data_IF_482592831779
#
_entry.id   IF_482592831779
#
_cell.length_a   1.000
_cell.length_b   1.000
_cell.length_c   1.000
_cell.angle_alpha   90.00
_cell.angle_beta   90.00
_cell.angle_gamma   90.00
#
_symmetry.space_group_name_H-M   'P 1'
#
loop_
_entity.id
_entity.type
_entity.pdbx_description
1 polymer ?
#
# COMPACT_ATOMS: atom_id res chain seq x y z
N UNK A 1 3.43 21.46 3.05
CA UNK A 1 4.80 20.56 3.60
C UNK A 1 6.28 21.06 3.59
N UNK A 2 6.80 21.90 2.49
CA UNK A 2 7.85 22.51 2.69
C UNK A 2 7.96 23.67 3.59
N UNK A 3 7.22 24.03 4.22
CA UNK A 3 7.33 25.32 5.41
C UNK A 3 7.84 24.49 6.34
N UNK A 4 6.77 23.15 6.98
CA UNK A 4 7.05 22.71 8.08
C UNK A 4 8.20 22.22 8.19
N UNK A 5 8.82 21.18 7.15
CA UNK A 5 10.03 20.69 6.91
C UNK A 5 11.30 22.19 6.88
N UNK A 6 10.98 23.08 6.55
CA UNK A 6 12.14 24.19 6.37
C UNK A 6 12.44 24.46 8.08
N UNK A 7 10.56 24.81 8.83
CA UNK A 7 11.05 25.13 9.77
C UNK A 7 11.46 24.38 10.84
N UNK A 8 11.58 22.96 10.99
CA UNK A 8 12.08 21.98 11.65
C UNK A 8 13.86 21.75 11.33
N UNK A 9 14.26 21.63 10.35
CA UNK A 9 15.46 22.00 10.05
C UNK A 9 16.43 23.07 9.95
N UNK A 10 15.40 24.32 10.28
CA UNK A 10 16.54 25.34 10.57
C UNK A 10 16.49 25.58 12.00
N UNK A 11 15.36 24.98 12.64
CA UNK A 11 15.62 25.00 14.24
C UNK A 11 16.55 24.26 14.79
N UNK A 12 17.08 22.96 13.68
CA UNK A 12 18.03 21.83 14.70
C UNK A 12 17.32 20.91 14.25
N UNK A 13 16.01 20.68 14.99
CA UNK A 13 15.23 19.51 14.87
C UNK A 13 14.80 18.46 14.49
N UNK A 14 15.95 18.56 13.18
CA UNK A 14 15.59 17.89 11.62
C UNK A 14 16.80 17.86 11.59
N UNK A 15 17.41 16.64 10.93
CA UNK A 15 18.74 16.31 10.86
C UNK A 15 18.78 15.02 9.60
N UNK A 16 19.54 15.32 8.63
CA UNK A 16 19.60 13.83 7.81
C UNK A 16 20.90 13.34 7.58
N UNK A 17 20.75 11.83 8.02
CA UNK A 17 22.44 11.36 7.51
C UNK A 17 21.95 10.08 6.85
N UNK A 18 22.99 9.69 5.36
CA UNK A 18 22.82 8.17 5.10
C UNK A 18 23.73 7.37 6.43
N UNK A 19 24.28 7.61 7.03
CA UNK A 19 24.59 6.75 8.40
C UNK A 19 24.36 6.33 9.57
N UNK A 20 23.24 5.69 9.18
CA UNK A 20 22.22 4.77 9.62
C UNK A 20 22.96 3.91 11.49
N UNK A 21 24.10 3.76 11.09
CA UNK A 21 24.74 3.12 12.50
C UNK A 21 25.00 4.90 13.26
N UNK A 22 25.63 5.20 12.86
CA UNK A 22 25.86 6.59 13.71
C UNK A 22 24.65 7.27 14.25
N UNK A 23 23.58 7.52 13.61
CA UNK A 23 22.32 8.09 13.56
C UNK A 23 22.04 6.76 15.15
N UNK A 24 21.66 5.87 14.74
CA UNK A 24 21.40 4.40 15.98
C UNK A 24 21.92 4.46 17.10
N UNK A 25 23.14 5.44 17.04
CA UNK A 25 24.18 5.18 18.76
C UNK A 25 23.71 6.36 19.77
N UNK A 26 23.17 7.32 18.44
CA UNK A 26 22.94 8.92 19.08
C UNK A 26 21.05 8.71 19.24
N UNK A 27 20.36 7.79 19.32
CA UNK A 27 19.11 7.58 19.37
C UNK A 27 18.76 6.78 20.43
N UNK A 28 17.43 7.50 21.31
CA UNK A 28 16.86 6.79 22.20
C UNK A 28 15.85 5.55 21.99
N UNK A 29 14.88 6.35 20.47
CA UNK A 29 13.92 5.70 19.66
C UNK A 29 14.38 5.90 18.24
N UNK A 30 14.34 4.71 17.91
CA UNK A 30 14.14 3.99 16.91
C UNK A 30 13.27 3.29 15.46
N UNK A 31 12.53 4.18 14.64
CA UNK A 31 11.53 4.16 14.21
C UNK A 31 11.99 3.46 12.57
N UNK A 32 11.50 2.11 12.40
CA UNK A 32 11.68 1.84 10.88
C UNK A 32 10.53 1.98 9.89
N UNK A 33 10.95 2.76 8.73
CA UNK A 33 9.83 2.82 8.14
C UNK A 33 10.76 2.77 6.47
N UNK A 34 11.27 1.84 6.52
CA UNK A 34 11.76 1.28 4.86
C UNK A 34 10.29 0.27 4.05
N UNK A 35 10.93 0.72 2.85
CA UNK A 35 9.81 -0.01 1.74
C UNK A 35 9.89 -1.96 2.07
N UNK A 36 8.83 -2.33 2.20
CA UNK A 36 7.84 -3.63 2.43
C UNK A 36 7.40 -4.40 0.59
N UNK A 37 8.24 -4.66 0.14
CA UNK A 37 7.57 -5.52 -1.11
C UNK A 37 7.50 -6.67 -1.57
N UNK A 38 6.73 -7.02 -2.46
CA UNK A 38 6.72 -8.41 -3.51
C UNK A 38 7.87 -8.47 -4.75
N UNK A 39 8.15 -9.93 -4.87
CA UNK A 39 9.02 -10.13 -5.95
C UNK A 39 8.18 -10.44 -7.43
N UNK A 40 8.48 -10.53 -8.34
CA UNK A 40 7.91 -10.91 -9.29
C UNK A 40 7.01 -12.22 -9.61
N UNK A 41 7.81 -13.28 -8.31
CA UNK A 41 6.44 -14.38 -8.08
C UNK A 41 5.46 -14.11 -6.60
N UNK A 42 5.60 -12.84 -6.64
CA UNK A 42 4.55 -12.53 -5.46
C UNK A 42 4.76 -12.97 -4.03
N UNK A 43 6.56 -13.06 -3.82
CA UNK A 43 7.04 -13.57 -2.39
C UNK A 43 7.33 -11.96 -2.31
N UNK A 44 7.23 -12.48 -0.61
CA UNK A 44 7.81 -11.62 0.20
C UNK A 44 9.29 -10.70 -0.01
N UNK A 45 9.18 -9.71 -0.14
CA UNK A 45 10.66 -9.48 -0.07
C UNK A 45 11.08 -8.11 1.28
N UNK A 46 11.92 -8.56 2.01
CA UNK A 46 12.17 -7.79 2.99
C UNK A 46 14.02 -6.85 3.27
N UNK A 47 14.52 -7.46 2.09
CA UNK A 47 15.88 -7.06 2.07
C UNK A 47 16.25 -5.79 2.27
N UNK A 48 15.42 -4.40 2.31
CA UNK A 48 15.18 -3.25 2.81
C UNK A 48 15.05 -3.57 4.42
N UNK A 49 14.07 -4.27 5.00
CA UNK A 49 14.22 -3.92 6.09
C UNK A 49 15.38 -5.08 7.07
N UNK A 50 16.04 -5.77 6.28
CA UNK A 50 17.28 -7.05 6.74
C UNK A 50 18.72 -6.19 6.94
N UNK A 51 18.63 -4.84 5.50
CA UNK A 51 19.51 -4.16 5.73
C UNK A 51 19.39 -2.64 6.69
N UNK A 52 18.21 -2.21 7.31
CA UNK A 52 18.23 -1.30 7.55
C UNK A 52 18.42 -1.33 9.30
N UNK A 53 17.97 -2.74 9.53
CA UNK A 53 18.21 -3.40 11.00
C UNK A 53 19.91 -3.62 11.43
N UNK A 54 20.16 -4.43 9.95
CA UNK A 54 21.68 -4.77 9.88
C UNK A 54 22.44 -3.04 10.62
N UNK A 55 22.60 -2.52 9.82
CA UNK A 55 23.33 -1.05 10.70
C UNK A 55 22.71 -0.55 11.40
N UNK A 56 21.35 -0.79 12.13
CA UNK A 56 20.88 -0.69 13.59
C UNK A 56 21.37 -1.00 14.58
N UNK A 57 21.57 -2.85 14.35
CA UNK A 57 22.41 -3.42 15.26
C UNK A 57 23.67 -3.38 15.23
N UNK A 58 24.89 -2.60 14.48
CA UNK A 58 25.61 -2.23 14.76
C UNK A 58 25.80 -0.68 15.90
N UNK A 59 25.11 -0.04 15.71
CA UNK A 59 25.14 1.24 16.53
C UNK A 59 24.24 1.75 17.85
N UNK A 60 22.65 0.24 17.68
CA UNK A 60 22.20 0.35 18.79
C UNK A 60 22.62 0.44 20.29
N UNK A 61 22.40 0.87 21.17
CA UNK A 61 22.69 1.39 22.86
C UNK A 61 21.79 0.18 23.83
N UNK A 62 22.24 0.14 24.92
CA UNK A 62 21.24 -0.43 26.11
C UNK A 62 20.33 0.45 25.94
N UNK A 63 19.02 0.40 26.53
CA UNK A 63 18.25 1.08 26.80
C UNK A 63 17.30 2.03 25.63
N UNK A 64 17.44 1.82 24.57
CA UNK A 64 16.73 1.92 22.87
C UNK A 64 15.61 1.48 22.89
N UNK A 65 14.88 2.14 22.24
CA UNK A 65 13.36 1.43 22.06
C UNK A 65 13.29 1.36 19.95
N UNK A 66 13.20 -0.10 19.97
CA UNK A 66 12.82 0.20 17.96
C UNK A 66 11.67 -0.07 18.19
N UNK A 67 11.01 0.64 17.30
CA UNK A 67 9.27 0.96 16.65
C UNK A 67 9.21 0.60 14.89
N UNK A 68 9.34 -0.76 14.54
CA UNK A 68 9.00 -0.96 13.57
C UNK A 68 7.67 -0.77 13.12
N UNK A 69 7.54 -0.06 11.93
CA UNK A 69 6.41 0.53 11.58
C UNK A 69 6.40 0.57 9.83
N UNK A 70 7.05 -0.42 9.14
CA UNK A 70 7.16 -0.99 8.08
C UNK A 70 6.41 -2.46 8.00
N UNK A 71 5.13 -2.50 6.87
CA UNK A 71 4.04 -3.38 6.98
C UNK A 71 4.69 -5.01 6.70
N UNK A 72 4.23 -5.76 7.19
CA UNK A 72 4.58 -7.16 7.25
C UNK A 72 3.94 -8.41 7.12
N UNK A 73 4.35 -9.77 7.52
CA UNK A 73 3.64 -10.84 7.91
C UNK A 73 3.47 -10.73 9.15
N UNK A 74 2.63 -11.29 10.20
CA UNK A 74 2.41 -12.13 11.34
C UNK A 74 4.03 -12.73 11.45
N UNK A 75 4.79 -12.69 12.79
CA UNK A 75 6.28 -13.11 12.83
C UNK A 75 7.45 -12.10 12.42
N UNK A 76 7.65 -11.78 11.37
CA UNK A 76 8.31 -11.50 10.76
C UNK A 76 8.99 -9.92 11.68
N UNK A 77 8.78 -9.39 12.63
CA UNK A 77 9.18 -8.33 13.66
C UNK A 77 9.96 -8.96 14.29
N UNK A 78 9.76 -10.52 15.25
CA UNK A 78 10.51 -11.13 15.70
C UNK A 78 11.48 -11.92 15.32
N UNK A 79 10.98 -12.55 14.16
CA UNK A 79 12.26 -13.70 13.12
C UNK A 79 13.04 -12.70 12.67
N UNK A 80 13.24 -11.40 11.95
CA UNK A 80 13.92 -10.90 11.14
C UNK A 80 14.36 -9.72 11.86
N UNK A 81 13.57 -8.63 12.13
CA UNK A 81 13.87 -7.16 12.98
C UNK A 81 14.79 -7.70 14.15
N UNK A 82 14.18 -8.67 15.45
CA UNK A 82 14.80 -8.51 16.19
C UNK A 82 15.92 -9.74 16.16
N UNK A 83 15.66 -10.24 15.19
CA UNK A 83 16.68 -11.48 15.29
C UNK A 83 18.08 -10.84 14.82
N UNK A 84 17.82 -10.02 13.73
CA UNK A 84 18.92 -8.88 12.96
C UNK A 84 19.47 -8.35 13.96
N UNK A 85 18.94 -7.52 14.80
CA UNK A 85 19.54 -6.74 15.80
C UNK A 85 20.28 -6.73 16.79
N UNK A 86 19.54 -8.47 17.48
CA UNK A 86 20.34 -8.66 18.49
C UNK A 86 21.91 -9.83 17.86
N UNK A 87 21.47 -10.13 16.97
CA UNK A 87 23.13 -10.97 16.33
C UNK A 87 23.86 -9.79 16.07
N UNK A 88 23.34 -8.50 15.28
CA UNK A 88 24.85 -7.50 15.13
C UNK A 88 24.83 -6.50 16.26
N UNK A 89 24.29 -6.70 17.29
CA UNK A 89 24.38 -5.78 18.24
C UNK A 89 24.99 -6.49 19.78
N UNK A 90 24.79 -7.46 19.79
CA UNK A 90 25.23 -8.57 21.01
C UNK A 90 24.22 -8.19 22.21
N UNK A 91 23.11 -7.28 21.78
CA UNK A 91 22.17 -6.86 22.82
C UNK A 91 21.12 -7.72 22.51
N UNK A 92 19.86 -8.05 23.93
CA UNK A 92 18.84 -9.21 23.56
C UNK A 92 17.84 -7.97 24.16
N UNK A 93 16.83 -8.27 22.69
CA UNK A 93 15.47 -7.49 23.08
C UNK A 93 14.86 -7.66 24.41
N UNK A 94 14.12 -6.75 25.24
CA UNK A 94 13.42 -7.06 26.18
C UNK A 94 13.82 -7.26 27.43
N UNK A 95 15.58 -7.23 27.53
CA UNK A 95 16.43 -7.20 28.07
C UNK A 95 17.53 -5.95 28.12
N UNK A 96 17.82 -5.78 27.31
CA UNK A 96 18.92 -4.56 26.81
C UNK A 96 17.92 -3.67 25.89
N UNK A 97 17.15 -3.99 25.03
CA UNK A 97 16.48 -2.83 24.43
C UNK A 97 14.84 -3.64 24.24
N UNK A 98 14.30 -2.26 23.85
CA UNK A 98 12.92 -2.29 23.39
C UNK A 98 12.44 -2.78 21.91
N UNK A 99 11.01 -3.69 21.87
CA UNK A 99 10.81 -4.00 20.48
C UNK A 99 9.17 -3.34 20.52
N UNK A 100 8.91 -2.93 19.41
CA UNK A 100 7.42 -2.17 19.11
C UNK A 100 7.36 -2.14 17.76
N UNK A 101 5.99 -3.15 17.51
CA UNK A 101 5.48 -2.37 16.22
C UNK A 101 4.59 -1.81 16.17
N UNK A 102 4.07 -0.79 15.28
CA UNK A 102 3.33 -0.02 15.05
C UNK A 102 2.86 0.94 13.65
N UNK A 103 1.85 0.35 13.13
CA UNK A 103 1.96 0.38 11.63
C UNK A 103 1.33 1.89 11.65
N UNK A 104 1.59 2.23 9.84
CA UNK A 104 1.02 3.47 9.67
C UNK A 104 0.08 3.32 9.20
N UNK A 105 -0.96 4.24 9.33
CA UNK A 105 -2.23 4.50 8.46
C UNK A 105 -2.70 5.80 7.97
N UNK A 106 -2.08 5.63 6.94
CA UNK A 106 -2.18 7.45 6.36
C UNK A 106 -1.99 7.23 4.95
N UNK A 107 -2.66 8.30 4.43
CA UNK A 107 -3.18 8.32 2.63
C UNK A 107 -2.36 9.12 2.59
N UNK A 108 -1.29 8.61 0.90
CA UNK A 108 -1.05 9.75 0.17
C UNK A 108 -1.31 11.19 -0.06
N UNK A 109 -0.48 12.15 -0.14
CA UNK A 109 -1.24 13.62 0.10
C UNK A 109 -2.17 14.16 1.27
N UNK A 110 -1.98 13.04 2.33
CA UNK A 110 -2.41 13.60 3.72
C UNK A 110 -1.60 12.99 4.69
N UNK A 111 -0.10 12.06 4.67
CA UNK A 111 0.00 11.87 6.06
C UNK A 111 0.04 12.70 7.03
N UNK A 112 0.44 13.42 7.04
CA UNK A 112 0.27 14.41 8.28
C UNK A 112 -0.76 14.57 9.03
N UNK A 113 -1.68 14.35 8.46
CA UNK A 113 -2.42 14.69 9.20
C UNK A 113 -3.62 13.65 9.61
N UNK A 114 -3.53 12.63 8.93
CA UNK A 114 -4.08 11.07 8.64
C UNK A 114 -3.30 10.68 9.88
N UNK A 115 -2.05 11.26 9.94
CA UNK A 115 -0.92 10.04 11.03
C UNK A 115 -1.47 11.09 12.68
N UNK A 116 -1.85 12.14 13.00
CA UNK A 116 -2.41 12.61 13.82
C UNK A 116 -3.83 12.08 14.35
N UNK A 117 -4.93 11.88 12.90
CA UNK A 117 -5.98 11.45 13.47
C UNK A 117 -6.71 10.06 13.58
N UNK A 118 -6.34 9.29 12.80
CA UNK A 118 -6.25 7.36 13.07
C UNK A 118 -5.72 7.14 14.15
N UNK A 119 -6.79 6.24 14.63
CA UNK A 119 -6.39 5.61 15.44
C UNK A 119 -5.38 4.81 15.35
N UNK A 120 -3.92 4.50 16.27
CA UNK A 120 -3.04 3.45 15.81
C UNK A 120 -2.76 2.47 16.82
N UNK A 121 -2.72 1.53 15.87
CA UNK A 121 -2.33 0.18 16.79
C UNK A 121 -0.25 -0.03 17.18
N UNK A 122 -0.79 -0.89 18.32
CA UNK A 122 0.62 -0.83 18.69
C UNK A 122 1.07 -1.96 20.00
N UNK A 123 1.87 -3.39 19.24
CA UNK A 123 2.11 -4.34 19.77
C UNK A 123 3.52 -4.12 20.61
N UNK A 124 3.65 -5.34 21.71
CA UNK A 124 5.50 -4.59 21.57
C UNK A 124 5.66 -6.04 22.66
N UNK A 125 6.83 -6.53 22.27
CA UNK A 125 7.77 -7.67 22.77
C UNK A 125 7.39 -7.77 24.84
N UNK A 126 7.44 -7.09 25.03
CA UNK A 126 7.11 -7.45 27.04
C UNK A 126 6.11 -5.51 27.11
N UNK A 127 5.67 -5.83 28.37
CA UNK A 127 4.94 -4.71 29.20
C UNK A 127 5.39 -3.52 29.01
N UNK A 128 6.97 -3.16 29.35
CA UNK A 128 7.79 -1.89 29.47
C UNK A 128 7.88 -1.35 28.21
N UNK A 129 7.99 -2.28 27.10
CA UNK A 129 8.49 -1.61 25.54
C UNK A 129 7.09 -1.49 25.04
N UNK A 130 5.84 -1.61 25.70
CA UNK A 130 4.90 -1.13 24.95
C UNK A 130 4.20 0.14 25.74
N UNK A 131 4.74 0.27 26.81
CA UNK A 131 4.59 1.58 27.36
C UNK A 131 4.85 2.88 27.21
N UNK A 132 6.23 2.52 26.63
CA UNK A 132 7.11 3.28 26.15
C UNK A 132 6.74 3.69 24.93
N UNK A 133 6.53 2.58 24.05
CA UNK A 133 6.17 3.29 22.49
C UNK A 133 5.13 3.43 22.89
N UNK A 134 3.99 3.47 23.23
CA UNK A 134 3.07 4.40 23.75
C UNK A 134 2.83 5.90 24.38
N UNK A 135 3.97 5.88 24.95
CA UNK A 135 4.28 7.32 25.52
C UNK A 135 4.93 8.34 24.32
N UNK A 136 6.08 7.23 23.65
CA UNK A 136 6.50 8.17 22.56
C UNK A 136 5.77 8.71 21.69
N UNK A 137 4.37 7.69 21.21
CA UNK A 137 3.69 7.88 19.72
C UNK A 137 2.95 8.54 20.31
N UNK A 138 1.69 9.09 21.82
CA UNK A 138 1.13 9.61 22.03
C UNK A 138 1.54 10.73 21.71
N UNK A 139 2.59 11.41 21.86
CA UNK A 139 3.17 12.84 21.39
C UNK A 139 2.81 13.64 19.95
N UNK A 140 2.77 12.03 18.74
CA UNK A 140 2.14 12.58 17.37
C UNK A 140 0.54 12.19 17.04
N UNK A 141 0.32 11.23 17.97
CA UNK A 141 -1.57 10.78 17.95
C UNK A 141 -2.46 11.45 18.79
N UNK A 142 -3.23 12.30 17.73
CA UNK A 142 -4.51 12.77 18.61
C UNK A 142 -5.54 12.13 18.83
N UNK A 143 -5.50 10.79 17.95
CA UNK A 143 -6.07 9.72 18.41
C UNK A 143 -6.16 8.55 19.23
N UNK A 144 -6.98 7.70 19.33
CA UNK A 144 -6.91 6.50 19.97
C UNK A 144 -5.44 5.81 19.63
N UNK A 145 -4.40 5.11 20.86
CA UNK A 145 -3.47 4.43 20.82
C UNK A 145 -4.23 3.03 21.31
N UNK A 146 -4.38 1.84 20.40
CA UNK A 146 -4.82 0.37 20.15
C UNK A 146 -3.63 -0.20 20.68
N UNK A 147 -3.64 -0.94 22.16
CA UNK A 147 -3.15 -1.72 22.31
C UNK A 147 -3.19 -3.14 21.98
N UNK A 148 -2.28 -3.74 21.48
CA UNK A 148 -2.83 -5.44 21.34
C UNK A 148 -1.65 -6.04 22.38
N UNK A 149 -2.24 -7.65 22.48
CA UNK A 149 -1.82 -8.46 22.97
C UNK A 149 0.01 -8.67 23.22
N UNK A 150 -0.17 -8.62 21.99
CA UNK A 150 1.21 -8.86 21.52
C UNK A 150 1.61 -8.47 20.07
N UNK A 151 2.95 -8.93 19.38
CA UNK A 151 3.45 -8.29 18.33
C UNK A 151 2.68 -8.44 17.06
N UNK A 152 2.68 -10.00 17.16
CA UNK A 152 1.99 -11.00 15.67
C UNK A 152 0.94 -10.11 15.91
N UNK A 153 0.07 -9.89 16.59
CA UNK A 153 -1.30 -9.55 16.23
C UNK A 153 -1.79 -7.92 15.75
N UNK A 154 -0.67 -7.53 16.63
CA UNK A 154 -0.63 -6.08 15.84
C UNK A 154 -0.17 -6.15 13.95
N UNK A 155 0.70 -6.90 13.77
CA UNK A 155 1.14 -7.71 12.55
C UNK A 155 -0.26 -7.91 11.67
N UNK A 156 -0.55 -8.59 12.19
CA UNK A 156 -2.25 -9.02 11.52
C UNK A 156 -2.84 -8.20 11.75
N UNK A 157 -3.48 -7.31 11.99
CA UNK A 157 -4.07 -6.68 11.82
C UNK A 157 -4.13 -5.45 10.99
N UNK A 158 -2.98 -4.83 10.66
CA UNK A 158 -2.47 -4.48 9.45
C UNK A 158 -2.85 -4.86 7.63
N UNK A 159 -2.75 -6.47 8.23
CA UNK A 159 -2.72 -6.88 6.78
C UNK A 159 -4.52 -7.18 6.61
N UNK A 160 -4.93 -7.53 7.90
CA UNK A 160 -6.86 -7.83 7.89
C UNK A 160 -7.52 -6.78 7.47
N UNK A 161 -6.74 -4.92 7.95
CA UNK A 161 -7.73 -3.85 7.23
C UNK A 161 -7.38 -3.79 6.21
N UNK A 162 -6.70 -4.17 5.68
CA UNK A 162 -6.47 -3.72 3.91
C UNK A 162 -6.65 -5.27 3.15
N UNK A 163 -6.65 -6.21 3.29
CA UNK A 163 -7.63 -7.61 2.63
C UNK A 163 -8.65 -7.30 2.90
N UNK A 164 -9.92 -6.92 3.96
CA UNK A 164 -10.93 -6.95 4.19
C UNK A 164 -11.18 -5.51 2.67
N UNK A 165 -10.47 -4.69 2.96
CA UNK A 165 -10.83 -3.49 1.67
C UNK A 165 -10.67 -4.18 0.14
N UNK A 166 -9.58 -5.02 0.02
CA UNK A 166 -9.38 -5.82 -1.22
C UNK A 166 -10.58 -6.50 -1.77
N UNK A 167 -10.93 -7.06 -0.72
CA UNK A 167 -11.98 -8.80 -0.73
C UNK A 167 -13.27 -7.60 -1.29
N UNK A 168 -13.92 -6.73 -0.69
CA UNK A 168 -15.07 -5.63 -0.36
C UNK A 168 -14.56 -5.18 -1.85
N UNK A 169 -14.00 -4.82 -2.55
CA UNK A 169 -13.84 -4.17 -4.08
C UNK A 169 -13.71 -5.80 -5.12
N UNK A 170 -13.24 -7.03 -5.13
CA UNK A 170 -13.61 -8.08 -5.65
C UNK A 170 -15.13 -8.48 -5.65
N UNK A 171 -15.72 -8.48 -4.85
CA UNK A 171 -16.91 -8.44 -4.02
C UNK A 171 -17.63 -7.75 -4.95
N UNK A 172 -17.53 -6.50 -4.63
CA UNK A 172 -17.84 -5.27 -5.90
C UNK A 172 -18.02 -5.39 -7.14
N UNK A 173 -16.64 -5.60 -7.77
CA UNK A 173 -16.36 -6.03 -9.43
C UNK A 173 -17.52 -7.27 -9.65
N UNK A 174 -17.25 -8.41 -9.57
CA UNK A 174 -18.15 -9.74 -9.80
C UNK A 174 -19.44 -9.29 -9.34
N UNK A 175 -20.05 -8.57 -8.27
CA UNK A 175 -21.24 -8.30 -8.64
C UNK A 175 -21.72 -7.40 -9.66
N UNK A 176 -20.60 -6.06 -10.24
CA UNK A 176 -21.23 -5.34 -11.54
C UNK A 176 -20.76 -6.41 -12.86
N UNK A 177 -20.42 -7.08 -12.87
CA UNK A 177 -20.28 -8.15 -14.27
C UNK A 177 -21.53 -9.02 -14.05
N UNK A 178 -22.03 -9.79 -12.74
CA UNK A 178 -23.54 -10.03 -13.19
C UNK A 178 -24.38 -9.18 -13.09
N UNK A 179 -24.26 -8.00 -12.38
CA UNK A 179 -25.55 -7.09 -13.20
C UNK A 179 -25.12 -6.62 -14.68
N UNK A 180 -24.33 -6.52 -15.32
CA UNK A 180 -23.97 -6.32 -16.56
C UNK A 180 -24.85 -7.25 -17.35
N UNK A 181 -24.72 -8.54 -17.12
CA UNK A 181 -24.97 -9.59 -17.52
C UNK A 181 -26.63 -9.46 -17.54
N UNK A 182 -27.60 -9.74 -15.84
CA UNK A 182 -28.67 -9.29 -15.79
C UNK A 182 -29.31 -8.14 -16.23
N UNK A 183 -28.71 -7.23 -16.92
CA UNK A 183 -29.08 -5.64 -16.99
C UNK A 183 -29.41 -4.89 -15.96
N UNK A 184 -28.70 -5.06 -15.04
CA UNK A 184 -29.05 -4.32 -13.16
C UNK A 184 -28.14 -3.09 -12.97
N UNK A 185 -28.51 -2.01 -12.86
CA UNK A 185 -27.87 -1.13 -12.30
C UNK A 185 -26.93 -1.30 -11.16
N UNK A 186 -26.00 -2.04 -11.39
CA UNK A 186 -24.74 -2.07 -9.94
C UNK A 186 -25.02 -0.95 -8.86
N UNK A 187 -24.40 0.00 -9.83
CA UNK A 187 -24.97 1.54 -8.04
C UNK A 187 -25.78 1.78 -7.69
N UNK A 188 -27.31 1.86 -8.47
CA UNK A 188 -28.49 1.66 -7.75
C UNK A 188 -28.60 0.57 -6.76
N UNK A 189 -28.24 -0.65 -7.04
CA UNK A 189 -28.45 -1.72 -6.39
C UNK A 189 -27.37 -1.90 -5.44
N UNK A 190 -26.32 -1.45 -5.12
CA UNK A 190 -25.43 -1.06 -4.12
C UNK A 190 -25.87 -0.12 -3.14
N UNK A 191 -26.31 1.04 -3.61
CA UNK A 191 -27.21 1.94 -2.89
C UNK A 191 -27.89 1.30 -1.95
N UNK A 192 -28.76 0.52 -2.99
CA UNK A 192 -29.87 0.26 -1.97
C UNK A 192 -29.67 -0.96 -0.78
N UNK A 193 -28.43 -1.89 -1.49
CA UNK A 193 -28.16 -2.88 -0.37
C UNK A 193 -27.72 -1.96 0.93
N UNK A 194 -26.60 -0.91 0.60
CA UNK A 194 -25.52 -0.38 1.39
C UNK A 194 -26.72 0.72 2.57
N UNK A 195 -27.95 0.54 2.30
CA UNK A 195 -28.94 1.10 3.58
C UNK A 195 -29.40 0.10 4.30
N UNK A 196 -28.86 -1.44 4.18
CA UNK A 196 -28.39 -1.98 5.74
C UNK A 196 -27.47 -1.46 6.31
N UNK A 197 -27.41 -1.90 7.83
CA UNK A 197 -25.96 -1.52 8.50
C UNK A 197 -24.68 -1.92 8.42
N UNK A 198 -24.73 -3.62 7.64
CA UNK A 198 -24.01 -4.63 7.90
C UNK A 198 -23.32 -4.75 6.30
N UNK A 199 -24.43 -3.80 5.30
CA UNK A 199 -23.58 -4.05 4.09
C UNK A 199 -23.32 -3.03 3.50
N UNK A 200 -21.28 -2.97 3.24
CA UNK A 200 -20.62 -1.72 2.67
C UNK A 200 -20.07 -2.34 1.23
N UNK A 201 -20.66 -2.59 0.36
CA UNK A 201 -20.25 -2.44 -0.74
C UNK A 201 -19.75 -1.31 -1.51
N UNK A 202 -18.17 -1.30 -1.90
CA UNK A 202 -17.49 -0.85 -2.18
C UNK A 202 -17.93 -0.14 -4.41
N UNK A 203 -17.60 0.64 -4.65
CA UNK A 203 -17.15 0.83 -6.06
C UNK A 203 -16.28 0.03 -6.99
N UNK A 204 -17.27 -0.71 -8.08
CA UNK A 204 -16.33 -1.69 -9.17
C UNK A 204 -15.02 -0.64 -9.75
N UNK A 205 -14.37 -0.82 -10.74
CA UNK A 205 -13.60 -0.72 -11.38
C UNK A 205 -12.94 -1.08 -12.46
N UNK A 206 -11.64 -0.12 -12.84
CA UNK A 206 -10.64 -1.22 -14.01
C UNK A 206 -10.03 -1.95 -13.46
N UNK A 207 -9.58 -2.42 -12.08
CA UNK A 207 -9.00 -2.69 -11.10
C UNK A 207 -8.45 -2.35 -10.16
N UNK A 208 -7.51 -3.08 -9.18
CA UNK A 208 -6.70 -2.38 -7.84
C UNK A 208 -5.56 -2.29 -7.93
N UNK A 209 -4.86 -1.46 -7.66
CA UNK A 209 -3.22 -0.54 -7.55
C UNK A 209 -2.68 0.10 -6.73
N UNK A 210 -1.76 0.34 -6.47
CA UNK A 210 -0.94 1.27 -5.29
C UNK A 210 -0.34 0.03 -4.86
N UNK A 211 0.54 0.95 -2.90
CA UNK A 211 1.50 -0.36 -2.66
C UNK A 211 0.81 -1.13 -1.53
N UNK A 212 -0.34 -0.74 -1.31
CA UNK A 212 -1.08 -2.45 -0.62
C UNK A 212 -1.86 -3.14 -0.76
N UNK A 213 -2.71 -2.84 -0.97
CA UNK A 213 -3.73 -3.60 -1.88
C UNK A 213 -3.53 -5.27 -2.72
N UNK A 214 -2.85 -4.53 -3.80
CA UNK A 214 -1.92 -5.96 -4.48
C UNK A 214 -0.95 -6.35 -3.99
N UNK A 215 -0.83 -6.08 -2.51
CA UNK A 215 0.82 -6.83 -2.39
C UNK A 215 0.28 -7.27 -1.06
N UNK A 216 -0.25 -6.68 -0.30
CA UNK A 216 -0.50 -7.22 1.05
C UNK A 216 -1.30 -8.76 1.44
N UNK A 217 -2.19 -9.01 0.35
CA UNK A 217 -2.93 -10.65 0.27
C UNK A 217 -1.15 -11.88 0.31
N UNK A 218 -0.90 -11.40 -0.65
CA UNK A 218 0.29 -11.96 -0.20
C UNK A 218 1.68 -12.30 0.69
N UNK A 219 2.23 -10.92 1.56
CA UNK A 219 2.55 -10.92 2.62
C UNK A 219 2.04 -11.88 3.64
N UNK A 220 0.77 -12.01 3.58
CA UNK A 220 -0.49 -12.62 4.53
C UNK A 220 -0.08 -14.26 4.18
N UNK A 221 -0.04 -14.50 2.94
CA UNK A 221 0.03 -15.84 2.23
C UNK A 221 0.76 -16.65 2.25
N UNK A 222 2.17 -15.78 2.74
CA UNK A 222 3.36 -16.46 2.84
C UNK A 222 3.73 -16.33 4.63
N UNK A 223 2.65 -16.62 4.98
CA UNK A 223 2.97 -16.67 6.69
C UNK A 223 2.46 -18.40 7.03
N UNK A 224 1.82 -19.02 6.12
CA UNK A 224 1.24 -19.97 6.39
C UNK A 224 1.54 -20.99 5.32
N UNK A 225 1.66 -22.10 5.33
CA UNK A 225 1.93 -23.45 4.57
C UNK A 225 0.80 -24.27 4.46
N UNK A 226 0.17 -24.67 5.48
CA UNK A 226 -0.66 -25.40 6.31
C UNK A 226 -2.44 -24.74 5.62
N UNK A 227 -2.56 -23.35 5.68
CA UNK A 227 -3.73 -22.99 5.23
C UNK A 227 -3.85 -22.27 4.00
N UNK A 228 -4.41 -22.70 3.02
CA UNK A 228 -4.57 -21.86 1.73
C UNK A 228 -5.78 -20.92 2.20
N UNK A 229 -5.05 -19.47 2.22
CA UNK A 229 -5.91 -18.47 1.91
C UNK A 229 -6.92 -18.19 0.62
N UNK A 230 -8.20 -18.98 0.48
CA UNK A 230 -8.48 -18.99 -0.92
C UNK A 230 -9.52 -17.59 -1.24
N UNK A 231 -9.87 -17.16 0.06
CA UNK A 231 -10.89 -15.74 -0.06
C UNK A 231 -9.90 -14.75 -0.99
N UNK A 232 -9.08 -13.91 0.00
CA UNK A 232 -7.83 -13.42 -0.18
C UNK A 232 -7.00 -13.48 -1.74
N UNK A 233 -7.12 -14.46 -1.83
CA UNK A 233 -5.93 -15.16 -3.29
C UNK A 233 -7.73 -15.14 -4.74
N UNK A 234 -8.75 -15.79 -4.29
CA UNK A 234 -9.55 -15.44 -5.36
C UNK A 234 -9.79 -13.50 -5.77
N UNK A 235 -9.74 -13.12 -4.78
CA UNK A 235 -9.94 -11.84 -4.44
C UNK A 235 -8.75 -11.39 -5.47
N UNK A 236 -7.54 -11.58 -5.20
CA UNK A 236 -6.52 -10.65 -5.90
C UNK A 236 -6.79 -11.60 -7.89
N UNK A 237 -7.18 -12.65 -8.08
CA UNK A 237 -7.39 -12.71 -9.45
C UNK A 237 -8.78 -12.30 -10.00
N UNK A 238 -9.56 -11.90 -9.02
CA UNK A 238 -10.86 -11.45 -9.72
C UNK A 238 -10.24 -9.54 -9.84
N UNK A 239 -9.58 -8.88 -9.33
CA UNK A 239 -9.41 -7.65 -9.47
C UNK A 239 -8.23 -7.78 -10.89
N UNK A 240 -7.60 -9.01 -10.56
CA UNK A 240 -6.39 -8.67 -11.49
C UNK A 240 -6.73 -8.89 -12.70
N UNK A 241 -8.46 -9.44 -13.11
CA UNK A 241 -8.69 -9.32 -14.00
C UNK A 241 -9.72 -8.38 -15.08
N UNK A 242 -10.07 -7.56 -13.87
CA UNK A 242 -10.47 -6.36 -14.04
C UNK A 242 -10.05 -5.74 -15.51
N UNK A 243 -8.86 -5.33 -15.76
CA UNK A 243 -8.28 -4.73 -17.13
C UNK A 243 -8.68 -5.39 -18.33
N UNK A 244 -8.41 -6.67 -18.22
CA UNK A 244 -9.16 -7.41 -19.52
C UNK A 244 -10.86 -7.45 -19.77
N UNK A 245 -11.75 -7.10 -18.58
CA UNK A 245 -12.89 -6.98 -18.66
C UNK A 245 -13.22 -5.21 -19.70
N UNK A 246 -12.36 -4.75 -18.97
CA UNK A 246 -12.57 -3.24 -19.77
C UNK A 246 -12.13 -2.97 -21.04
N UNK A 247 -10.87 -3.53 -21.81
CA UNK A 247 -10.79 -3.90 -22.84
C UNK A 247 -11.85 -4.76 -23.84
N UNK A 248 -12.52 -5.69 -23.02
CA UNK A 248 -13.77 -6.37 -24.00
C UNK A 248 -15.00 -5.36 -23.91
N UNK A 249 -14.95 -4.84 -22.71
CA UNK A 249 -16.06 -3.93 -22.73
C UNK A 249 -15.84 -2.60 -23.97
N UNK A 250 -14.52 -2.36 -24.26
CA UNK A 250 -14.31 -0.95 -25.11
C UNK A 250 -14.31 -1.53 -26.56
N UNK A 251 -13.88 -2.92 -26.69
CA UNK A 251 -14.08 -3.89 -27.84
C UNK A 251 -15.58 -3.49 -28.52
N UNK A 252 -16.42 -4.06 -27.42
CA UNK A 252 -17.78 -4.52 -27.54
C UNK A 252 -18.24 -2.91 -28.32
N UNK A 253 -18.45 -1.82 -27.72
CA UNK A 253 -18.43 -0.68 -27.76
C UNK A 253 -18.24 0.07 -29.22
N UNK A 254 -16.79 -0.45 -29.69
CA UNK A 254 -16.03 -0.47 -31.38
C UNK A 254 -17.28 -1.45 -31.93
N UNK A 255 -17.20 -1.99 -31.97
CA UNK A 255 -18.21 -3.13 -32.51
C UNK A 255 -19.73 -2.51 -32.78
N UNK A 256 -20.36 -2.74 -32.06
CA UNK A 256 -21.44 -1.73 -32.45
C UNK A 256 -21.52 -0.76 -33.38
N UNK A 257 -20.64 0.27 -33.16
CA UNK A 257 -20.49 1.32 -34.36
C UNK A 257 -19.32 0.52 -35.48
N UNK A 258 -19.33 -0.74 -36.13
CA UNK A 258 -18.65 -1.29 -36.89
C UNK A 258 -17.11 -0.71 -36.96
N UNK A 259 -16.37 -0.71 -36.01
CA UNK A 259 -15.04 -0.36 -35.49
C UNK A 259 -14.41 -1.37 -35.05
N UNK A 260 -12.63 -1.78 -35.34
CA UNK A 260 -11.75 -2.77 -34.89
C UNK A 260 -11.04 -1.96 -33.97
N UNK A 261 -10.84 -2.52 -32.91
CA UNK A 261 -9.75 -2.45 -32.04
C UNK A 261 -8.52 -1.94 -32.60
N UNK A 262 -7.68 -2.70 -33.83
CA UNK A 262 -6.83 -2.54 -34.22
C UNK A 262 -6.26 -1.47 -34.88
N UNK A 263 -7.76 -0.58 -35.84
CA UNK A 263 -7.78 -0.15 -36.79
C UNK A 263 -8.08 1.25 -35.94
N UNK A 264 -8.73 1.18 -34.48
CA UNK A 264 -9.08 2.55 -33.81
C UNK A 264 -8.07 3.14 -32.64
N UNK A 265 -8.69 4.56 -32.85
CA UNK A 265 -7.58 5.71 -31.64
C UNK A 265 -8.51 5.53 -30.25
N UNK A 266 -7.40 5.20 -29.37
CA UNK A 266 -7.87 5.33 -27.70
C UNK A 266 -7.39 6.44 -27.20
N UNK A 267 -7.98 7.08 -26.52
CA UNK A 267 -7.41 8.36 -25.38
C UNK A 267 -8.29 7.51 -23.89
N UNK A 268 -6.79 7.50 -23.64
CA UNK A 268 -6.62 6.81 -21.86
C UNK A 268 -6.54 8.06 -21.03
N UNK A 269 -7.73 8.17 -20.10
CA UNK A 269 -7.67 8.89 -19.36
C UNK A 269 -7.21 9.09 -18.46
N UNK A 270 -6.30 9.46 -17.84
CA UNK A 270 -5.98 8.88 -16.08
C UNK A 270 -4.68 7.66 -16.30
N UNK A 271 -3.58 7.28 -15.81
CA UNK A 271 -2.69 6.96 -15.93
C UNK A 271 -3.02 6.11 -14.08
N UNK A 272 -2.74 7.25 -13.16
CA UNK A 272 -2.93 6.69 -11.98
C UNK A 272 -3.80 5.69 -11.39
N UNK A 273 -3.38 4.79 -10.37
CA UNK A 273 -4.11 3.47 -9.78
C UNK A 273 -5.27 4.39 -8.91
N UNK A 274 -5.31 5.68 -8.27
CA UNK A 274 -6.29 5.91 -7.67
C UNK A 274 -6.53 7.59 -8.12
N UNK A 275 -7.60 8.18 -8.00
CA UNK A 275 -7.87 9.62 -8.25
C UNK A 275 -7.36 10.65 -7.81
N UNK A 276 -6.77 11.60 -8.36
CA UNK A 276 -5.95 13.09 -7.43
C UNK A 276 -5.05 12.33 -6.55
N UNK A 277 -4.30 11.28 -7.15
CA UNK A 277 -2.57 11.20 -6.67
C UNK A 277 -1.62 11.27 -7.69
N UNK A 278 -0.49 11.64 -7.62
CA UNK A 278 0.45 11.87 -8.98
C UNK A 278 1.18 9.98 -8.32
N UNK A 279 0.72 9.09 -8.56
CA UNK A 279 1.22 7.96 -8.07
C UNK A 279 0.82 6.46 -9.57
N UNK A 280 1.41 5.72 -9.42
CA UNK A 280 1.41 4.58 -10.84
C UNK A 280 1.54 3.62 -11.08
N UNK A 281 1.91 3.23 -9.60
CA UNK A 281 2.55 1.61 -8.70
C UNK A 281 1.46 0.93 -8.69
N UNK A 282 1.75 -0.07 -9.81
CA UNK A 282 0.47 -1.23 -10.25
C UNK A 282 -0.64 -0.28 -10.41
N UNK A 283 -0.50 0.19 -11.54
CA UNK A 283 -1.53 0.95 -11.91
C UNK A 283 -1.97 0.14 -12.79
N UNK A 284 -4.03 -0.25 -12.46
CA UNK A 284 -4.44 -1.11 -13.65
C UNK A 284 -4.72 -0.59 -15.12
N UNK A 285 -4.23 0.49 -14.88
CA UNK A 285 -4.63 1.80 -16.37
C UNK A 285 -3.41 2.01 -16.83
N UNK A 286 -2.46 1.03 -16.30
CA UNK A 286 -1.07 1.02 -17.15
C UNK A 286 -1.07 -0.39 -17.79
N UNK A 287 -1.91 -1.85 -17.17
CA UNK A 287 -2.10 -2.79 -17.50
C UNK A 287 -2.88 -2.96 -18.90
N UNK A 288 -3.94 -1.69 -18.16
CA UNK A 288 -5.06 -1.63 -19.53
C UNK A 288 -4.24 -1.09 -20.68
N UNK A 289 -3.44 -0.25 -20.57
CA UNK A 289 -2.39 0.47 -21.78
C UNK A 289 -2.12 -0.54 -22.38
N UNK A 290 -1.29 -1.24 -21.79
CA UNK A 290 -0.84 -2.78 -22.21
C UNK A 290 -1.37 -3.66 -23.11
N UNK A 291 -2.85 -4.03 -22.38
CA UNK A 291 -3.48 -4.69 -23.14
C UNK A 291 -3.86 -4.45 -24.81
N UNK A 292 -4.13 -2.85 -24.59
CA UNK A 292 -4.82 -2.55 -25.70
C UNK A 292 -3.47 -2.13 -26.76
N UNK A 293 -2.05 -2.09 -26.59
CA UNK A 293 -1.27 -1.94 -27.63
C UNK A 293 -1.01 -3.50 -27.74
N UNK A 294 -1.20 -4.30 -27.25
CA UNK A 294 -0.90 -6.00 -27.61
C UNK A 294 -1.80 -6.24 -28.68
N UNK A 295 -2.61 -5.78 -28.69
CA UNK A 295 -4.27 -5.64 -29.37
C UNK A 295 -4.36 -5.29 -31.04
N UNK A 296 -3.01 -4.14 -30.78
CA UNK A 296 -3.05 -3.14 -32.15
C UNK A 296 -3.10 -1.94 -31.94
N UNK A 297 -4.08 -1.78 -31.22
CA UNK A 297 -4.85 -0.46 -30.45
C UNK A 297 -3.89 0.72 -30.87
N UNK A 298 -4.20 2.20 -31.23
CA UNK A 298 -2.72 3.13 -31.38
C UNK A 298 -3.47 4.14 -29.98
N UNK A 299 -2.67 4.26 -29.09
CA UNK A 299 -3.32 4.78 -27.34
C UNK A 299 -2.87 6.57 -27.60
N UNK A 300 -3.24 7.25 -27.28
CA UNK A 300 -3.01 8.54 -26.35
C UNK A 300 -3.34 8.80 -25.02
N UNK A 301 -2.49 9.09 -23.98
CA UNK A 301 -2.83 9.08 -22.85
C UNK A 301 -2.37 10.55 -22.10
N UNK A 302 -3.88 10.93 -21.53
CA UNK A 302 -3.16 12.28 -20.91
C UNK A 302 -3.97 11.69 -19.38
N UNK A 303 -3.05 12.41 -18.56
CA UNK A 303 -3.80 12.65 -16.98
C UNK A 303 -3.11 13.98 -16.35
N UNK A 304 -3.61 14.62 -15.82
CA UNK A 304 -3.37 16.02 -15.75
C UNK A 304 -2.66 16.51 -14.18
N UNK A 305 -2.20 15.16 -13.63
CA UNK A 305 -0.85 14.99 -12.76
C UNK A 305 0.50 15.01 -13.39
N UNK A 306 0.66 14.50 -14.60
CA UNK A 306 1.30 14.20 -15.78
C UNK A 306 1.79 15.49 -16.50
N UNK A 307 2.68 15.71 -16.60
CA UNK A 307 3.18 16.60 -17.70
C UNK A 307 3.22 15.66 -18.77
N UNK A 308 3.21 16.12 -20.37
CA UNK A 308 3.59 15.41 -21.58
C UNK A 308 4.98 14.58 -21.41
N UNK A 309 5.48 15.52 -21.08
CA UNK A 309 7.13 14.62 -20.89
C UNK A 309 7.39 13.72 -19.77
N UNK A 310 6.64 13.65 -18.78
CA UNK A 310 6.35 12.50 -18.05
C UNK A 310 5.99 11.24 -18.71
N UNK A 311 5.29 11.37 -19.55
CA UNK A 311 4.29 10.41 -19.39
C UNK A 311 4.84 9.62 -21.02
N UNK A 312 5.90 10.64 -21.85
CA UNK A 312 6.69 10.16 -22.58
C UNK A 312 7.93 9.32 -22.56
N UNK A 313 8.38 9.94 -20.84
CA UNK A 313 9.14 9.22 -20.71
C UNK A 313 8.91 7.85 -19.90
N UNK A 314 7.58 7.27 -19.87
CA UNK A 314 7.09 6.33 -19.36
C UNK A 314 6.59 5.62 -20.78
N UNK A 315 7.52 5.84 -21.90
CA UNK A 315 7.03 5.36 -22.99
C UNK A 315 5.58 5.46 -23.56
N UNK A 316 4.18 6.50 -23.24
CA UNK A 316 3.51 6.34 -23.73
C UNK A 316 3.49 7.57 -24.51
N UNK A 317 2.47 7.44 -25.48
CA UNK A 317 2.51 9.06 -26.56
C UNK A 317 1.53 9.88 -26.13
N UNK A 318 1.85 11.18 -25.74
CA UNK A 318 1.18 11.86 -24.69
C UNK A 318 0.99 13.08 -25.24
N UNK A 319 -0.30 14.07 -25.00
CA UNK A 319 -0.71 15.10 -25.70
C UNK A 319 -1.10 16.00 -24.41
N UNK A 320 -0.32 17.56 -24.54
CA UNK A 320 -0.56 18.19 -23.34
C UNK A 320 -1.70 19.04 -23.48
N UNK A 321 -3.10 18.65 -23.54
CA UNK A 321 -4.07 19.32 -23.51
C UNK A 321 -5.13 18.09 -23.57
N UNK A 322 -5.95 17.63 -22.56
CA UNK A 322 -7.29 16.87 -23.07
C UNK A 322 -7.53 16.88 -24.91
N UNK A 323 -8.07 18.15 -25.25
CA UNK A 323 -8.91 17.97 -26.34
C UNK A 323 -7.57 17.39 -27.61
N UNK A 324 -6.32 17.70 -27.24
CA UNK A 324 -5.34 16.97 -28.05
C UNK A 324 -5.24 15.45 -28.02
N UNK A 325 -5.61 14.99 -26.74
CA UNK A 325 -5.16 13.70 -26.47
C UNK A 325 -6.74 12.64 -26.67
N UNK A 326 -7.80 13.51 -27.43
CA UNK A 326 -9.20 12.65 -27.66
C UNK A 326 -8.97 12.75 -29.23
#
# INVERSE_FOLDING_TARGET
MPELLGKVVRSGKLTATTDTTDASSKSDVIAIIVPTLIDHHKKPDYRHVEEACFDIGKGIRAGSLVIFQSTCGPGVTDRLVKATIEKYSGLKAGQDFGIAYSPIRAMGGQVVPDMRKYARVVGAIDKTSLDVAVAVLSCIVDGKLIKTRDIPTAEASKLFETIYRDVSIALANEFALFCEEARIDYIEAMKAANSQQYSHLLLPGVGVGGHCLPVYPYLLAAETEKEKLRIPMGSRRTNDQMPNHVLRLAAEGLRTCGKSLKRSRFAVLGITYRPNVKETRLSPSIELVGLIRKRGGRISVYDPLYTQDELKRMGYHAEPTLPGAL
#
